data_IF_333860375883
#
_entry.id   IF_333860375883
#
_cell.length_a   1.000
_cell.length_b   1.000
_cell.length_c   1.000
_cell.angle_alpha   90.00
_cell.angle_beta   90.00
_cell.angle_gamma   90.00
#
_symmetry.space_group_name_H-M   'P 1'
#
loop_
_entity.id
_entity.type
_entity.pdbx_description
1 polymer ?
#
# COMPACT_ATOMS: atom_id res chain seq x y z
N UNK A 1 35.37 -12.90 -16.66
CA UNK A 1 33.88 -12.40 -16.07
C UNK A 1 33.05 -11.59 -16.36
N UNK A 2 32.22 -10.68 -16.84
CA UNK A 2 31.67 -9.96 -16.80
C UNK A 2 31.26 -9.64 -15.19
N UNK A 3 31.26 -8.36 -14.35
CA UNK A 3 30.80 -8.40 -13.70
C UNK A 3 29.67 -7.62 -13.77
N UNK A 4 28.69 -8.29 -12.82
CA UNK A 4 27.27 -7.49 -12.90
C UNK A 4 26.89 -6.73 -12.13
N UNK A 5 26.88 -5.66 -12.65
CA UNK A 5 26.04 -4.15 -11.84
C UNK A 5 24.70 -3.74 -11.26
N UNK A 6 24.60 -4.03 -10.79
CA UNK A 6 23.20 -3.67 -10.14
C UNK A 6 23.02 -2.16 -9.53
N UNK A 7 22.26 -1.81 -10.51
CA UNK A 7 22.00 -0.25 -10.08
C UNK A 7 21.07 0.33 -9.24
N UNK A 8 21.43 0.78 -8.50
CA UNK A 8 20.49 0.73 -7.47
C UNK A 8 19.11 1.09 -8.16
N UNK A 9 17.94 1.19 -6.89
CA UNK A 9 16.60 1.24 -7.13
C UNK A 9 16.62 2.96 -6.66
N UNK A 10 15.95 3.62 -8.02
CA UNK A 10 15.84 4.57 -8.00
C UNK A 10 14.94 5.54 -6.33
N UNK A 11 13.94 4.60 -5.93
CA UNK A 11 13.54 4.92 -4.77
C UNK A 11 13.55 3.90 -3.45
N UNK A 12 13.90 4.10 -2.44
CA UNK A 12 14.14 3.52 -1.07
C UNK A 12 12.94 4.23 -0.04
N UNK A 13 12.20 2.83 0.52
CA UNK A 13 11.28 2.82 1.28
C UNK A 13 12.20 3.30 2.92
N UNK A 14 12.00 4.48 3.63
CA UNK A 14 12.99 4.69 4.50
C UNK A 14 12.18 4.33 6.19
N UNK A 15 10.55 4.33 6.13
CA UNK A 15 9.78 4.32 7.07
C UNK A 15 8.21 4.12 6.63
N UNK A 16 7.94 3.10 7.43
CA UNK A 16 6.27 3.29 7.31
C UNK A 16 5.31 3.00 8.68
N UNK A 17 4.64 3.40 8.51
CA UNK A 17 3.53 3.42 9.53
C UNK A 17 1.91 3.25 9.29
N UNK A 18 1.77 2.40 10.53
CA UNK A 18 0.28 1.75 10.08
C UNK A 18 -0.88 3.30 10.86
N UNK A 19 -1.67 4.07 10.27
CA UNK A 19 -2.38 4.78 10.73
C UNK A 19 -3.83 4.34 11.37
N UNK A 20 -4.19 3.28 10.69
CA UNK A 20 -5.63 2.41 11.08
C UNK A 20 -6.04 1.01 10.41
N UNK A 21 -6.52 0.28 11.17
CA UNK A 21 -7.43 -0.85 10.52
C UNK A 21 -8.18 -1.04 11.16
N UNK A 22 -9.12 -1.53 10.06
CA UNK A 22 -10.73 -1.65 10.57
C UNK A 22 -10.92 -2.91 9.57
N UNK A 23 -11.23 -4.02 10.42
CA UNK A 23 -11.83 -5.35 9.63
C UNK A 23 -12.96 -5.95 10.36
N UNK A 24 -13.54 -6.23 9.29
CA UNK A 24 -15.23 -6.62 10.12
C UNK A 24 -15.50 -8.23 9.37
N UNK A 25 -15.64 -8.78 10.40
CA UNK A 25 -15.50 -10.20 9.49
C UNK A 25 -17.47 -10.69 8.94
N UNK A 26 -17.63 -10.85 8.32
CA UNK A 26 -18.94 -11.83 7.84
C UNK A 26 -19.22 -12.80 8.15
N UNK A 27 -20.28 -12.94 9.48
CA UNK A 27 -20.91 -14.29 10.52
C UNK A 27 -21.69 -14.62 9.87
N UNK A 28 -21.91 -15.83 9.84
CA UNK A 28 -23.03 -16.40 9.36
C UNK A 28 -23.79 -16.47 7.68
N UNK A 29 -22.36 -17.12 7.17
CA UNK A 29 -23.01 -17.01 5.38
C UNK A 29 -22.19 -18.79 5.58
N UNK A 30 -22.65 -19.02 4.46
CA UNK A 30 -22.77 -20.21 3.78
C UNK A 30 -21.26 -20.00 2.81
N UNK A 31 -21.46 -19.39 1.76
CA UNK A 31 -20.96 -18.64 0.94
C UNK A 31 -20.32 -17.17 1.07
N UNK A 32 -19.26 -16.89 0.33
CA UNK A 32 -18.72 -15.32 0.16
C UNK A 32 -18.88 -15.16 -0.60
N UNK A 33 -18.78 -13.59 -0.71
CA UNK A 33 -18.97 -13.07 -2.46
C UNK A 33 -17.12 -12.53 -2.72
N UNK A 34 -16.70 -12.00 -3.65
CA UNK A 34 -15.97 -11.09 -3.93
C UNK A 34 -15.32 -9.91 -3.32
N UNK A 35 -14.41 -9.58 -2.97
CA UNK A 35 -14.15 -8.05 -2.11
C UNK A 35 -13.96 -7.20 -3.60
N UNK A 36 -14.33 -6.00 -3.68
CA UNK A 36 -14.37 -4.68 -4.64
C UNK A 36 -12.93 -3.76 -3.67
N UNK A 37 -11.90 -3.71 -4.54
CA UNK A 37 -11.04 -3.22 -3.75
C UNK A 37 -11.24 -1.86 -4.62
N UNK A 38 -10.73 -0.97 -3.57
CA UNK A 38 -10.66 0.79 -3.80
C UNK A 38 -9.31 1.60 -2.80
N UNK A 39 -8.66 2.11 -3.94
CA UNK A 39 -7.15 2.33 -3.50
C UNK A 39 -7.09 4.08 -3.96
N UNK A 40 -6.95 4.72 -2.67
CA UNK A 40 -6.73 6.52 -2.46
C UNK A 40 -5.08 6.66 -2.24
N UNK A 41 -4.69 7.38 -2.67
CA UNK A 41 -3.29 7.51 -2.49
C UNK A 41 -3.20 9.10 -2.97
N UNK A 42 -2.50 9.79 -1.39
CA UNK A 42 -1.99 11.14 -1.38
C UNK A 42 -0.29 11.25 -0.80
N UNK A 43 0.11 11.76 -1.58
CA UNK A 43 1.66 12.16 -2.04
C UNK A 43 2.02 13.89 -1.49
N UNK A 44 3.33 13.61 -1.05
CA UNK A 44 3.50 14.98 -0.60
C UNK A 44 5.03 14.68 -0.32
N UNK A 45 5.49 15.96 -0.87
CA UNK A 45 7.25 16.40 -0.71
C UNK A 45 7.35 16.59 1.26
N UNK A 46 8.44 16.49 1.49
CA UNK A 46 8.74 16.51 2.84
C UNK A 46 9.77 17.87 3.19
N UNK A 47 8.84 18.75 3.89
CA UNK A 47 9.73 20.32 3.80
C UNK A 47 11.14 19.76 4.66
N UNK A 48 11.81 20.43 3.83
CA UNK A 48 13.05 20.81 4.14
C UNK A 48 14.04 19.60 3.90
N UNK A 49 13.61 18.77 3.23
CA UNK A 49 14.38 17.26 2.92
C UNK A 49 13.96 16.97 1.59
N UNK A 50 14.53 17.58 0.36
CA UNK A 50 14.15 17.81 -0.79
C UNK A 50 14.24 16.41 -1.72
N UNK A 51 14.55 15.43 -1.35
CA UNK A 51 14.63 14.29 -1.74
C UNK A 51 13.66 13.22 -1.23
N UNK A 52 13.05 13.40 -0.38
CA UNK A 52 11.98 12.73 0.43
C UNK A 52 10.76 13.14 0.47
N UNK A 53 9.67 12.09 0.13
CA UNK A 53 8.27 12.16 0.23
C UNK A 53 7.54 11.39 0.96
N UNK A 54 6.49 11.52 1.01
CA UNK A 54 5.34 11.07 2.12
C UNK A 54 4.33 10.36 1.06
N UNK A 55 3.97 9.31 1.44
CA UNK A 55 2.44 8.69 0.90
C UNK A 55 1.67 8.09 1.31
N UNK A 56 0.46 8.51 2.01
CA UNK A 56 -0.32 8.04 2.18
C UNK A 56 -1.24 7.12 1.44
N UNK A 57 -1.51 5.77 1.94
CA UNK A 57 -2.12 5.01 1.25
C UNK A 57 -3.75 4.33 2.02
N UNK A 58 -4.53 4.88 0.93
CA UNK A 58 -6.13 4.01 2.23
C UNK A 58 -6.65 2.99 0.79
N UNK A 59 -6.81 1.52 1.77
CA UNK A 59 -7.35 0.62 1.19
C UNK A 59 -8.64 0.07 1.72
N UNK A 60 -9.66 0.32 0.89
CA UNK A 60 -10.90 -0.02 1.32
C UNK A 60 -11.47 -1.15 0.42
N UNK A 61 -11.69 -2.42 1.19
CA UNK A 61 -12.34 -3.34 0.68
C UNK A 61 -13.42 -3.65 0.94
N UNK A 62 -14.65 -3.78 0.28
CA UNK A 62 -15.86 -3.85 0.14
C UNK A 62 -16.92 -4.61 -0.46
N UNK A 63 -18.09 -4.91 -0.23
CA UNK A 63 -18.78 -6.10 -1.02
C UNK A 63 -18.87 -5.66 -2.50
N UNK A 64 -18.43 -6.79 -3.63
CA UNK A 64 -18.80 -6.39 -5.39
C UNK A 64 -20.03 -6.52 -5.65
N UNK A 65 -21.02 -7.34 -5.00
CA UNK A 65 -22.18 -7.26 -5.09
C UNK A 65 -23.04 -7.32 -3.79
N UNK A 66 -24.07 -7.42 -3.81
CA UNK A 66 -25.16 -7.32 -2.31
C UNK A 66 -25.67 -8.89 -2.71
N UNK A 67 -25.75 -9.47 -3.40
CA UNK A 67 -26.20 -11.03 -2.98
C UNK A 67 -25.03 -11.72 -2.22
N UNK A 68 -23.88 -11.66 -2.26
CA UNK A 68 -22.87 -12.18 -1.55
C UNK A 68 -21.72 -11.61 -0.75
N UNK A 69 -21.75 -11.19 0.35
CA UNK A 69 -20.92 -10.29 1.25
C UNK A 69 -19.91 -11.37 0.92
N UNK A 70 -18.27 -10.59 0.85
CA UNK A 70 -17.33 -10.79 1.31
C UNK A 70 -16.75 -11.30 2.79
N UNK A 71 -16.07 -12.20 2.75
CA UNK A 71 -15.78 -13.15 4.26
C UNK A 71 -15.13 -11.46 5.35
N UNK A 72 -14.92 -10.46 4.34
CA UNK A 72 -14.08 -9.44 5.66
C UNK A 72 -14.71 -8.05 4.54
N UNK A 73 -15.02 -7.65 4.99
CA UNK A 73 -15.22 -5.50 4.84
C UNK A 73 -14.55 -4.80 5.68
N UNK A 74 -13.94 -3.90 4.81
CA UNK A 74 -12.90 -2.30 5.88
C UNK A 74 -12.10 -1.75 5.52
N UNK A 75 -11.04 -0.88 5.80
CA UNK A 75 -10.31 -0.32 5.57
C UNK A 75 -8.75 -0.58 6.14
N UNK A 76 -7.70 -0.10 5.63
CA UNK A 76 -6.49 -0.01 5.93
C UNK A 76 -5.72 1.62 5.54
N UNK A 77 -5.22 1.77 6.61
CA UNK A 77 -4.65 3.27 6.54
C UNK A 77 -3.18 3.12 6.61
N UNK A 78 -2.24 3.57 5.49
CA UNK A 78 -0.91 3.61 5.95
C UNK A 78 -0.12 4.53 5.37
N UNK A 79 0.84 5.07 6.07
CA UNK A 79 1.84 5.55 5.29
C UNK A 79 3.19 5.56 5.43
N UNK A 80 4.36 6.04 4.15
CA UNK A 80 5.20 5.30 3.43
C UNK A 80 5.97 7.23 3.57
N UNK A 81 7.48 6.82 3.94
CA UNK A 81 8.50 7.70 3.97
C UNK A 81 9.30 7.45 3.13
N UNK A 82 9.42 8.08 1.43
CA UNK A 82 10.37 7.47 0.58
C UNK A 82 11.49 8.49 0.54
N UNK A 83 12.72 7.44 -0.37
CA UNK A 83 13.47 8.92 -0.71
C UNK A 83 13.70 8.96 -1.95
N UNK A 84 13.33 9.40 -3.24
CA UNK A 84 13.84 9.34 -4.22
C UNK A 84 15.35 9.86 -4.65
N UNK A 85 16.47 8.98 -5.36
CA UNK A 85 17.52 9.57 -5.65
C UNK A 85 17.69 10.17 -6.68
N UNK A 86 18.95 11.54 -6.09
CA UNK A 86 19.07 12.24 -6.66
C UNK A 86 19.49 12.45 -8.49
N UNK A 87 19.63 11.56 -8.88
CA UNK A 87 20.13 10.95 -10.18
C UNK A 87 18.85 10.16 -10.74
N UNK A 88 17.97 10.05 -10.22
CA UNK A 88 16.26 9.81 -10.76
C UNK A 88 15.77 11.24 -11.55
N UNK A 89 15.96 11.21 -13.31
CA UNK A 89 15.80 12.64 -13.57
C UNK A 89 13.69 12.73 -14.11
N UNK A 90 13.22 11.69 -14.05
CA UNK A 90 12.21 11.98 -14.05
C UNK A 90 11.29 12.29 -12.97
N UNK A 91 10.14 12.26 -13.00
CA UNK A 91 9.26 12.96 -12.30
C UNK A 91 8.84 12.04 -10.98
N UNK A 92 9.78 12.40 -10.06
CA UNK A 92 9.51 11.76 -8.41
C UNK A 92 8.49 11.78 -8.21
N UNK A 93 7.33 12.08 -8.11
CA UNK A 93 5.95 12.51 -7.45
C UNK A 93 5.36 11.07 -8.36
N UNK A 94 5.62 10.75 -9.55
CA UNK A 94 4.94 9.77 -10.52
C UNK A 94 5.22 8.48 -9.75
N UNK A 95 6.86 8.31 -9.69
CA UNK A 95 7.52 7.36 -9.07
C UNK A 95 6.86 6.72 -8.09
N UNK A 96 6.64 8.04 -6.65
CA UNK A 96 6.05 7.52 -5.51
C UNK A 96 5.01 7.12 -5.91
N UNK A 97 3.76 7.64 -6.31
CA UNK A 97 2.83 7.41 -6.52
C UNK A 97 2.44 5.82 -7.44
N UNK A 98 3.07 5.18 -8.45
CA UNK A 98 3.30 4.09 -8.63
C UNK A 98 3.93 3.06 -7.71
N UNK A 99 5.36 3.32 -7.77
CA UNK A 99 6.17 1.83 -7.43
C UNK A 99 5.97 2.44 -5.94
N UNK A 100 5.92 3.40 -5.31
CA UNK A 100 6.42 3.40 -3.67
C UNK A 100 4.52 3.15 -3.09
N UNK A 101 3.97 3.37 -3.70
CA UNK A 101 2.26 2.74 -3.86
C UNK A 101 2.50 1.18 -3.68
N UNK A 102 2.53 0.52 -5.19
CA UNK A 102 3.03 -1.00 -4.58
C UNK A 102 3.94 -1.61 -3.68
N UNK A 103 4.97 -1.24 -3.25
CA UNK A 103 5.33 -1.01 -2.01
C UNK A 103 4.77 -1.36 -0.80
N UNK A 104 4.28 -0.33 -0.42
CA UNK A 104 3.37 -0.25 0.76
C UNK A 104 2.02 -1.09 1.09
N UNK A 105 1.06 -1.11 -0.32
CA UNK A 105 0.48 -2.09 -0.74
C UNK A 105 0.83 -3.58 -0.33
N UNK A 106 2.39 -3.95 -0.75
CA UNK A 106 2.64 -5.09 -0.38
C UNK A 106 2.83 -5.32 1.10
N UNK A 107 3.11 -4.98 1.85
CA UNK A 107 2.90 -4.40 3.67
C UNK A 107 1.65 -4.84 3.72
N UNK A 108 0.62 -4.10 3.35
CA UNK A 108 -0.82 -4.12 3.75
C UNK A 108 -1.77 -5.60 3.43
N UNK A 109 -1.15 -6.45 2.01
CA UNK A 109 -1.43 -7.43 1.96
C UNK A 109 -0.97 -8.49 2.90
N UNK A 110 0.49 -7.97 3.49
CA UNK A 110 0.71 -9.14 4.76
C UNK A 110 -0.13 -8.91 5.51
N UNK A 111 -0.26 -7.70 6.31
CA UNK A 111 -0.87 -7.79 7.21
C UNK A 111 -2.31 -8.18 7.58
N UNK A 112 -2.98 -8.05 6.62
CA UNK A 112 -4.02 -8.79 6.02
C UNK A 112 -4.23 -10.25 5.97
N UNK A 113 -3.24 -10.61 5.62
CA UNK A 113 -3.17 -11.83 5.94
C UNK A 113 -2.70 -12.94 7.02
N UNK A 114 -1.93 -11.71 8.03
CA UNK A 114 -1.59 -12.70 9.23
C UNK A 114 -2.94 -11.82 9.79
N UNK A 115 -3.43 -10.85 9.78
CA UNK A 115 -4.52 -10.94 11.15
C UNK A 115 -5.93 -12.25 10.64
N UNK A 116 -5.78 -12.04 9.22
CA UNK A 116 -7.10 -13.33 8.71
C UNK A 116 -6.88 -14.74 9.12
N UNK A 117 -5.59 -15.10 9.24
CA UNK A 117 -4.59 -16.19 9.44
C UNK A 117 -5.26 -16.62 11.08
N UNK A 118 -5.22 -15.83 11.64
CA UNK A 118 -5.71 -15.77 13.19
C UNK A 118 -6.94 -15.91 13.29
N UNK A 119 -7.94 -15.83 12.84
CA UNK A 119 -9.28 -15.93 12.80
C UNK A 119 -10.02 -17.11 12.76
#
# INVERSE_FOLDING_TARGET
>A
MPTLQLKPSPIQLLSQDVLSVRLDATLDQDEFGESQLSVERDTRPIKDQPDCWGLKLRIKFDAADSTHPPEYVGEIELIGYYRVHKHYKQDPEKLIRITGASMLYGVAREMISSITARS
#
